data_IF_638600257460
#
_entry.id   IF_638600257460
#
_cell.length_a   1.000
_cell.length_b   1.000
_cell.length_c   1.000
_cell.angle_alpha   90.00
_cell.angle_beta   90.00
_cell.angle_gamma   90.00
#
_symmetry.space_group_name_H-M   'P 1'
#
loop_
_entity.id
_entity.type
_entity.pdbx_description
1 polymer ?
#
# COMPACT_ATOMS: atom_id res chain seq x y z
N UNK A 1 17.43 -14.94 2.89
CA UNK A 1 16.47 -15.46 1.68
C UNK A 1 16.09 -13.94 1.01
N UNK A 2 16.47 -13.87 -0.67
CA UNK A 2 15.81 -12.80 -1.46
C UNK A 2 14.16 -13.00 -1.81
N UNK A 3 13.33 -12.19 -1.88
CA UNK A 3 12.28 -12.31 -1.96
C UNK A 3 12.04 -13.22 -3.96
N UNK A 4 11.64 -13.81 -4.21
CA UNK A 4 11.14 -14.24 -5.66
C UNK A 4 9.96 -13.39 -6.07
N UNK A 5 10.23 -12.41 -7.02
CA UNK A 5 9.45 -10.95 -7.62
C UNK A 5 8.33 -12.49 -8.49
N UNK A 6 7.17 -12.01 -8.27
CA UNK A 6 6.02 -12.85 -8.41
C UNK A 6 5.53 -14.35 -7.80
N UNK A 7 6.61 -13.85 -6.42
CA UNK A 7 6.03 -14.94 -5.22
C UNK A 7 4.42 -14.85 -4.36
N UNK A 8 3.11 -15.07 -5.22
CA UNK A 8 2.24 -14.69 -4.35
C UNK A 8 1.98 -15.02 -3.37
N UNK A 9 2.61 -16.40 -2.93
CA UNK A 9 2.66 -16.79 -1.36
C UNK A 9 2.75 -15.75 -0.18
N UNK A 10 3.53 -14.86 -0.39
CA UNK A 10 3.63 -13.40 0.30
C UNK A 10 2.56 -12.58 0.09
N UNK A 11 1.83 -12.55 -0.93
CA UNK A 11 0.70 -11.65 -0.76
C UNK A 11 -0.78 -12.50 0.07
N UNK A 12 -0.60 -13.12 -0.17
CA UNK A 12 -2.48 -14.09 0.25
C UNK A 12 -2.05 -15.22 1.39
N UNK A 13 -2.91 -15.18 2.11
CA UNK A 13 -3.41 -16.08 3.18
C UNK A 13 -4.56 -17.44 2.33
N UNK A 14 -3.58 -17.54 1.35
CA UNK A 14 -3.93 -19.12 0.77
C UNK A 14 -3.80 -20.23 1.54
N UNK A 15 -4.57 -20.74 2.53
CA UNK A 15 -4.31 -21.71 3.42
C UNK A 15 -5.52 -22.45 3.39
N UNK A 16 -6.04 -23.97 3.26
CA UNK A 16 -6.89 -25.24 3.76
C UNK A 16 -6.70 -25.57 4.66
N UNK A 17 -8.19 -25.53 5.43
CA UNK A 17 -8.64 -25.59 6.55
C UNK A 17 -7.63 -26.79 7.53
N UNK A 18 -7.27 -26.08 8.90
CA UNK A 18 -7.02 -27.22 9.92
C UNK A 18 -7.40 -26.17 10.94
N UNK A 19 -7.42 -27.39 12.40
CA UNK A 19 -8.01 -26.77 13.47
C UNK A 19 -7.09 -26.62 14.62
N UNK A 20 -7.72 -25.72 15.37
CA UNK A 20 -7.83 -25.27 16.87
C UNK A 20 -6.63 -25.91 17.61
N UNK A 21 -5.83 -24.45 18.77
CA UNK A 21 -6.10 -23.77 18.98
C UNK A 21 -5.36 -23.20 19.91
N UNK A 22 -5.52 -21.85 20.87
CA UNK A 22 -4.71 -21.54 21.45
C UNK A 22 -4.10 -19.61 21.46
N UNK A 23 -4.13 -19.31 22.63
CA UNK A 23 -3.60 -17.49 22.54
C UNK A 23 -2.09 -17.72 22.91
N UNK A 24 -1.40 -16.36 22.85
CA UNK A 24 -0.61 -15.57 23.39
C UNK A 24 -0.23 -14.06 22.79
N UNK A 25 -0.47 -13.36 22.83
CA UNK A 25 -0.22 -11.90 22.47
C UNK A 25 1.22 -11.63 22.30
N UNK A 26 2.05 -11.66 21.99
CA UNK A 26 3.44 -10.61 21.32
C UNK A 26 3.94 -10.80 19.54
N UNK A 27 3.60 -9.56 18.79
CA UNK A 27 4.09 -9.31 17.54
C UNK A 27 4.07 -10.49 16.57
N UNK A 28 3.73 -9.69 15.37
CA UNK A 28 3.52 -10.07 14.10
C UNK A 28 5.23 -11.04 13.57
N UNK A 29 5.35 -12.27 13.96
CA UNK A 29 6.24 -13.13 13.90
C UNK A 29 5.05 -14.52 13.39
N UNK A 30 6.26 -14.71 11.92
CA UNK A 30 4.79 -15.36 11.88
C UNK A 30 5.44 -16.92 12.38
N UNK A 31 5.91 -17.32 13.38
CA UNK A 31 6.22 -18.07 14.44
C UNK A 31 5.50 -17.60 15.61
N UNK A 32 4.80 -17.33 15.80
CA UNK A 32 3.84 -16.88 16.85
C UNK A 32 2.92 -17.02 16.80
N UNK A 33 1.71 -17.47 17.87
CA UNK A 33 -0.15 -17.84 17.90
C UNK A 33 -0.55 -16.29 17.26
N UNK A 34 -0.12 -15.19 17.38
CA UNK A 34 -0.51 -13.81 17.09
C UNK A 34 -0.66 -13.97 15.91
N UNK A 35 0.13 -14.53 14.94
CA UNK A 35 0.45 -14.60 13.55
C UNK A 35 -0.93 -15.49 13.26
N UNK A 36 -0.86 -16.57 13.70
CA UNK A 36 -2.37 -17.71 13.36
C UNK A 36 -3.45 -16.91 13.40
N UNK A 37 -3.46 -16.35 15.14
CA UNK A 37 -4.87 -15.05 15.28
C UNK A 37 -5.44 -14.08 14.17
N UNK A 38 -3.95 -13.54 13.53
CA UNK A 38 -4.63 -12.93 12.67
C UNK A 38 -4.78 -13.06 11.65
N UNK A 39 -4.46 -14.59 10.84
CA UNK A 39 -4.65 -15.34 9.58
C UNK A 39 -5.84 -15.56 9.70
N UNK A 40 -6.38 -16.32 10.93
CA UNK A 40 -7.97 -16.62 10.98
C UNK A 40 -8.80 -15.16 11.36
N UNK A 41 -8.72 -14.06 11.45
CA UNK A 41 -9.58 -13.22 12.07
C UNK A 41 -9.33 -12.80 10.51
N UNK A 42 -8.08 -12.60 9.51
CA UNK A 42 -8.25 -12.57 8.35
C UNK A 42 -9.09 -12.61 7.22
N UNK A 43 -9.13 -14.58 7.56
CA UNK A 43 -10.10 -15.05 6.71
C UNK A 43 -11.13 -14.98 6.88
N UNK A 44 -11.74 -14.81 8.08
CA UNK A 44 -13.25 -14.33 8.55
C UNK A 44 -13.63 -13.12 7.84
N UNK A 45 -12.69 -11.88 7.73
CA UNK A 45 -13.09 -10.61 6.84
C UNK A 45 -12.75 -10.97 5.42
N UNK A 46 -11.90 -10.92 4.88
CA UNK A 46 -12.11 -11.43 3.23
C UNK A 46 -11.92 -12.58 2.90
N UNK A 47 -12.38 -12.32 1.42
CA UNK A 47 -12.60 -14.13 0.86
C UNK A 47 -10.60 -14.41 -0.04
N UNK A 48 -10.54 -15.66 -0.08
CA UNK A 48 -9.22 -15.72 -1.20
C UNK A 48 -9.57 -15.31 -2.52
N UNK A 49 -9.53 -14.32 -2.80
CA UNK A 49 -9.60 -13.76 -4.42
C UNK A 49 -8.64 -13.24 -5.10
N UNK A 50 -8.60 -13.24 -6.33
CA UNK A 50 -7.43 -12.84 -6.78
C UNK A 50 -7.39 -10.91 -6.64
N UNK A 51 -6.24 -10.33 -7.10
CA UNK A 51 -6.57 -8.98 -7.02
C UNK A 51 -6.41 -8.39 -8.31
N UNK A 52 -6.22 -8.84 -9.14
CA UNK A 52 -6.82 -9.36 -10.76
C UNK A 52 -8.31 -9.36 -10.78
N UNK A 53 -8.80 -9.52 -9.69
CA UNK A 53 -10.13 -9.69 -9.90
C UNK A 53 -10.71 -10.66 -11.38
N UNK A 54 -9.84 -11.52 -10.79
CA UNK A 54 -10.66 -12.57 -12.24
C UNK A 54 -9.59 -12.32 -13.80
N UNK A 55 -9.15 -10.90 -13.59
CA UNK A 55 -9.02 -10.02 -14.91
C UNK A 55 -7.72 -10.41 -15.11
N UNK A 56 -7.03 -11.48 -15.09
CA UNK A 56 -5.49 -11.78 -15.65
C UNK A 56 -5.27 -10.97 -16.31
N UNK A 57 -3.95 -10.25 -16.24
CA UNK A 57 -3.54 -9.01 -17.61
C UNK A 57 -3.09 -9.63 -18.45
N UNK A 58 -2.65 -8.90 -19.70
CA UNK A 58 -2.14 -9.40 -20.71
C UNK A 58 -0.17 -10.38 -20.37
N UNK A 59 0.30 -10.48 -21.08
CA UNK A 59 1.59 -11.40 -20.63
C UNK A 59 2.52 -10.63 -20.42
N UNK A 60 2.34 -9.16 -20.10
CA UNK A 60 2.90 -8.36 -19.23
C UNK A 60 2.11 -7.63 -18.85
N UNK A 61 2.25 -7.40 -17.18
CA UNK A 61 1.56 -5.82 -16.22
C UNK A 61 2.57 -4.93 -15.55
N UNK A 62 2.07 -3.71 -16.13
CA UNK A 62 2.60 -2.36 -15.68
C UNK A 62 2.12 -1.84 -14.71
N UNK A 63 2.63 -1.19 -13.76
CA UNK A 63 1.88 -0.99 -12.66
C UNK A 63 2.81 0.58 -11.96
N UNK A 64 1.79 1.59 -11.94
CA UNK A 64 2.22 2.77 -11.25
C UNK A 64 1.47 2.86 -9.86
N UNK A 65 3.01 2.69 -9.23
CA UNK A 65 2.52 3.32 -7.33
C UNK A 65 2.74 5.11 -7.32
N UNK A 66 1.56 5.21 -6.78
CA UNK A 66 1.82 6.71 -6.91
C UNK A 66 1.96 6.87 -5.36
N UNK A 67 2.86 7.42 -4.34
CA UNK A 67 3.19 8.34 -3.76
C UNK A 67 2.26 9.39 -2.99
N UNK A 68 2.55 9.91 -2.48
CA UNK A 68 2.31 11.94 -1.99
C UNK A 68 2.93 12.42 -1.88
N UNK A 69 4.07 12.55 -2.05
CA UNK A 69 5.47 13.70 -2.39
C UNK A 69 4.42 15.24 -3.08
N UNK A 70 5.07 15.83 -2.40
CA UNK A 70 5.07 17.32 -3.10
C UNK A 70 5.77 17.36 -4.46
N UNK A 71 6.78 16.61 -4.78
CA UNK A 71 7.70 16.52 -6.10
C UNK A 71 6.72 15.88 -7.49
N UNK A 72 5.30 15.71 -7.35
CA UNK A 72 3.90 15.47 -8.20
C UNK A 72 3.62 16.84 -8.64
N UNK A 73 3.91 17.81 -7.78
CA UNK A 73 3.20 19.41 -8.53
C UNK A 73 3.73 19.56 -9.40
N UNK A 74 3.08 20.15 -10.65
CA UNK A 74 3.35 20.30 -11.60
C UNK A 74 4.81 19.74 -12.70
N UNK A 75 4.44 18.30 -12.34
CA UNK A 75 5.18 17.09 -13.06
C UNK A 75 4.60 17.07 -14.21
N UNK A 76 3.10 17.13 -14.75
CA UNK A 76 2.55 16.56 -15.68
C UNK A 76 2.26 14.74 -16.32
N UNK A 77 2.91 14.47 -15.02
CA UNK A 77 3.13 12.64 -14.74
C UNK A 77 1.55 12.20 -15.26
N UNK A 78 0.16 12.63 -14.97
CA UNK A 78 -0.82 12.26 -14.81
C UNK A 78 -1.46 11.46 -16.13
N UNK A 79 -0.62 11.64 -17.52
CA UNK A 79 -1.08 11.24 -18.51
C UNK A 79 0.03 9.69 -18.67
N UNK A 80 1.20 9.66 -18.02
CA UNK A 80 1.89 8.46 -18.06
C UNK A 80 1.68 7.55 -16.83
N UNK A 81 1.63 7.72 -15.76
CA UNK A 81 0.65 7.11 -14.37
C UNK A 81 -0.78 6.45 -15.32
N UNK A 82 -1.86 7.44 -15.99
CA UNK A 82 -2.72 6.43 -16.67
C UNK A 82 -2.90 5.77 -17.98
N UNK A 83 -1.53 5.25 -17.80
CA UNK A 83 -1.25 4.44 -19.39
C UNK A 83 -0.77 3.01 -18.22
N UNK A 84 -0.34 3.10 -17.07
CA UNK A 84 0.03 1.92 -16.55
C UNK A 84 -1.86 1.15 -16.31
N UNK A 85 -1.24 -0.35 -16.38
CA UNK A 85 -2.54 -1.04 -16.31
C UNK A 85 -3.52 -1.22 -15.01
N UNK A 86 -2.22 -1.00 -13.88
CA UNK A 86 -2.77 -1.08 -12.37
C UNK A 86 -2.07 0.29 -11.95
N UNK A 87 -2.97 0.93 -11.13
CA UNK A 87 -2.59 2.40 -9.98
C UNK A 87 -2.89 2.05 -8.80
N UNK A 88 -1.53 1.95 -8.15
CA UNK A 88 -1.96 1.75 -6.71
C UNK A 88 -1.55 3.18 -6.28
N UNK A 89 -2.80 3.43 -5.24
CA UNK A 89 -2.72 4.73 -4.43
C UNK A 89 -2.41 3.99 -2.76
N UNK A 90 -2.48 5.17 -2.62
CA UNK A 90 -2.46 5.68 -0.59
C UNK A 90 -2.65 6.21 0.35
N UNK A 91 -3.24 5.77 1.47
CA UNK A 91 -3.27 7.15 2.54
C UNK A 91 -4.12 8.00 1.83
N UNK A 92 -3.91 9.05 2.21
CA UNK A 92 -4.82 10.41 1.44
C UNK A 92 -4.39 10.60 0.39
N UNK A 93 -5.16 10.74 -1.03
CA UNK A 93 -4.50 10.62 -2.10
C UNK A 93 -5.26 11.50 -3.00
N UNK A 94 -5.46 12.61 -2.95
CA UNK A 94 -6.76 13.47 -3.33
C UNK A 94 -6.01 13.03 -5.14
N UNK A 95 -6.78 13.00 -5.84
CA UNK A 95 -7.17 12.91 -7.27
C UNK A 95 -7.47 14.13 -7.77
N UNK A 96 -8.90 14.38 -7.71
CA UNK A 96 -9.46 15.86 -7.88
C UNK A 96 -8.87 17.08 -7.58
N UNK A 97 -8.59 18.12 -8.71
CA UNK A 97 -8.20 19.24 -9.01
C UNK A 97 -6.28 19.04 -9.20
N UNK A 98 -6.31 17.51 -9.45
CA UNK A 98 -4.56 17.38 -9.32
C UNK A 98 -4.38 16.63 -10.41
N UNK A 99 -5.31 16.09 -11.52
CA UNK A 99 -5.32 14.84 -12.57
C UNK A 99 -4.28 15.75 -13.13
N UNK A 100 -3.54 16.19 -13.64
CA UNK A 100 -2.61 16.17 -14.64
C UNK A 100 -1.45 16.15 -14.33
N UNK A 101 -1.72 16.46 -13.40
CA UNK A 101 0.11 15.34 -12.37
C UNK A 101 -0.62 13.88 -12.10
N UNK A 102 -1.22 13.68 -10.88
CA UNK A 102 -1.15 12.74 -10.14
C UNK A 102 -1.70 11.48 -10.91
N UNK A 103 -2.62 12.01 -12.17
CA UNK A 103 -3.26 10.99 -12.74
C UNK A 103 -4.96 10.89 -12.23
N UNK A 104 -6.00 10.43 -13.14
CA UNK A 104 -7.38 10.32 -13.10
C UNK A 104 -7.73 8.35 -11.99
N UNK A 105 -6.93 8.06 -12.39
CA UNK A 105 -7.42 6.12 -12.60
C UNK A 105 -6.82 5.74 -10.83
N UNK A 106 -7.43 4.98 -10.45
CA UNK A 106 -7.23 4.08 -8.73
C UNK A 106 -7.73 2.99 -9.56
N UNK A 107 -6.92 2.17 -9.35
CA UNK A 107 -7.21 0.47 -9.38
C UNK A 107 -6.91 -0.08 -8.04
N UNK A 108 -5.98 0.03 -7.01
CA UNK A 108 -5.49 -0.47 -6.09
C UNK A 108 -5.36 0.50 -5.20
N UNK A 109 -6.11 0.43 -3.67
CA UNK A 109 -6.00 1.69 -2.23
C UNK A 109 -5.52 1.42 -1.10
N UNK A 110 -4.69 1.30 -0.89
CA UNK A 110 -3.63 0.67 -0.06
C UNK A 110 -3.83 1.91 1.94
N UNK A 111 -4.14 1.46 2.37
CA UNK A 111 -4.55 2.11 3.49
C UNK A 111 -4.72 1.10 5.04
N UNK A 112 -4.27 1.85 6.23
CA UNK A 112 -4.68 1.23 7.49
C UNK A 112 -5.83 2.19 8.07
N UNK A 113 -6.21 2.07 9.23
CA UNK A 113 -7.33 2.31 9.47
C UNK A 113 -7.42 4.45 9.88
N UNK A 114 -6.57 4.71 10.29
CA UNK A 114 -6.70 6.26 10.55
C UNK A 114 -6.08 6.96 9.70
N UNK A 115 -5.43 6.11 8.55
CA UNK A 115 -5.16 6.64 7.16
C UNK A 115 -6.16 6.65 5.88
N UNK A 116 -7.50 5.61 6.05
CA UNK A 116 -8.23 5.47 5.45
C UNK A 116 -9.26 6.73 5.13
N UNK A 117 -9.77 7.20 3.99
CA UNK A 117 -10.44 8.31 3.88
C UNK A 117 -11.63 7.47 2.77
N UNK A 118 -13.27 8.03 3.06
CA UNK A 118 -14.30 7.78 2.31
C UNK A 118 -14.07 8.73 1.17
N UNK A 119 -14.44 8.15 0.16
CA UNK A 119 -14.20 9.10 -1.12
C UNK A 119 -14.94 8.12 -2.40
N UNK A 120 -15.03 8.94 -3.39
CA UNK A 120 -16.46 8.42 -4.46
C UNK A 120 -15.55 8.31 -5.35
N UNK A 121 -14.70 8.77 -5.83
CA UNK A 121 -13.28 8.65 -6.48
C UNK A 121 -12.79 7.00 -6.64
N UNK A 122 -12.59 6.78 -5.40
CA UNK A 122 -12.27 5.07 -5.17
C UNK A 122 -13.59 4.16 -5.08
N UNK A 123 -14.25 4.37 -5.56
CA UNK A 123 -15.72 3.46 -5.39
C UNK A 123 -15.05 2.04 -6.09
N UNK A 124 -14.56 2.43 -7.71
CA UNK A 124 -14.04 0.89 -8.47
C UNK A 124 -12.62 0.81 -7.93
N UNK A 125 -11.89 1.32 -6.79
CA UNK A 125 -10.60 0.38 -6.63
C UNK A 125 -10.71 -0.48 -5.50
N UNK A 126 -9.80 -1.90 -5.57
CA UNK A 126 -9.59 -2.69 -4.53
C UNK A 126 -9.10 -1.77 -3.11
N UNK A 127 -9.73 -2.45 -2.42
CA UNK A 127 -9.30 -1.84 -1.10
C UNK A 127 -8.29 -2.35 -0.23
N UNK A 128 -6.93 -2.57 0.03
CA UNK A 128 -5.70 -3.69 0.44
C UNK A 128 -5.34 -2.73 1.77
N UNK A 129 -6.14 -3.64 2.94
CA UNK A 129 -5.78 -2.84 4.21
C UNK A 129 -3.89 -3.13 4.35
N UNK A 130 -3.44 -2.40 5.33
CA UNK A 130 -2.40 -2.69 5.52
C UNK A 130 -2.65 -2.09 7.21
N UNK A 131 -3.13 -3.67 7.79
CA UNK A 131 -3.29 -4.37 9.08
C UNK A 131 -1.98 -4.04 10.13
N UNK A 132 -1.65 -3.69 11.03
CA UNK A 132 -0.61 -3.48 11.47
C UNK A 132 -0.35 -3.97 12.98
N UNK A 133 -1.66 -4.49 13.29
CA UNK A 133 -2.42 -5.38 14.22
C UNK A 133 -3.73 -5.78 14.36
N UNK A 134 -3.94 -6.51 14.88
CA UNK A 134 -5.38 -7.24 15.42
C UNK A 134 -6.64 -6.56 15.54
N UNK A 135 -6.13 -5.16 16.51
CA UNK A 135 -7.08 -4.23 16.42
C UNK A 135 -7.52 -3.89 15.26
N UNK A 136 -6.48 -3.56 13.95
CA UNK A 136 -6.93 -3.13 12.83
C UNK A 136 -7.51 -3.81 12.14
N UNK A 137 -7.54 -5.47 12.18
CA UNK A 137 -8.50 -6.09 11.59
C UNK A 137 -10.20 -6.36 12.80
N UNK A 138 -10.05 -6.38 13.54
CA UNK A 138 -10.94 -6.34 14.24
C UNK A 138 -12.13 -4.61 13.71
N UNK A 139 -11.16 -3.61 13.57
CA UNK A 139 -12.05 -2.51 12.90
C UNK A 139 -12.60 -2.73 11.67
N UNK A 140 -12.07 -3.21 10.93
CA UNK A 140 -11.95 -3.63 9.43
C UNK A 140 -13.63 -4.74 9.79
N UNK A 141 -13.51 -5.79 10.33
CA UNK A 141 -14.90 -6.78 10.77
C UNK A 141 -15.90 -5.82 11.32
N UNK A 142 -16.10 -4.54 12.05
CA UNK A 142 -16.29 -3.63 12.82
C UNK A 142 -17.14 -2.90 11.11
N UNK A 143 -16.41 -2.30 10.41
CA UNK A 143 -16.59 -1.02 9.61
C UNK A 143 -17.29 -1.92 8.71
N UNK A 144 -17.15 -3.65 8.46
CA UNK A 144 -17.71 -4.21 7.06
C UNK A 144 -19.24 -4.73 7.61
N UNK A 145 -19.30 -4.78 9.06
CA UNK A 145 -20.25 -5.30 9.78
C UNK A 145 -21.53 -3.87 9.92
N UNK A 146 -21.48 -2.75 9.95
CA UNK A 146 -21.82 -1.56 10.26
C UNK A 146 -22.21 -1.31 9.25
N UNK A 147 -21.51 -1.18 7.77
CA UNK A 147 -21.93 -0.61 6.67
C UNK A 147 -22.88 -1.49 5.83
N UNK A 148 -23.26 -2.77 6.53
CA UNK A 148 -24.60 -2.79 5.99
C UNK A 148 -25.68 -2.46 6.07
N UNK A 149 -25.70 -1.41 6.89
CA UNK A 149 -26.91 -0.61 7.49
C UNK A 149 -26.79 0.85 6.44
N UNK A 150 -25.95 1.08 5.80
CA UNK A 150 -25.85 2.59 5.38
C UNK A 150 -26.16 2.17 4.12
N UNK A 151 -26.84 3.62 3.29
CA UNK A 151 -27.31 3.50 2.14
C UNK A 151 -25.92 4.20 0.64
N UNK A 152 -25.30 5.21 1.66
CA UNK A 152 -23.96 5.78 0.48
C UNK A 152 -23.13 4.72 0.78
N UNK A 153 -22.48 4.21 -0.48
CA UNK A 153 -21.84 3.45 -0.99
C UNK A 153 -20.24 4.15 -1.55
N UNK A 154 -19.19 3.84 -0.41
CA UNK A 154 -18.07 4.58 -1.16
C UNK A 154 -16.86 3.13 -0.77
N UNK A 155 -15.98 3.10 -2.30
CA UNK A 155 -15.22 2.17 -2.02
C UNK A 155 -14.77 0.59 -1.44
N UNK A 156 -14.95 -0.10 -0.32
CA UNK A 156 -15.34 -0.85 0.07
C UNK A 156 -16.90 -1.20 0.40
N UNK A 157 -17.82 -1.05 -1.23
CA UNK A 157 -19.28 -1.18 -1.35
C UNK A 157 -19.67 -2.68 -1.16
N UNK A 158 -18.85 -3.40 -1.76
CA UNK A 158 -18.44 -4.49 -2.16
C UNK A 158 -17.55 -5.62 -1.51
N UNK A 159 -17.72 -6.86 -0.89
CA UNK A 159 -16.52 -7.45 0.18
C UNK A 159 -16.02 -7.73 -0.53
N UNK A 160 -15.97 -8.41 -2.37
CA UNK A 160 -15.31 -8.68 -3.36
C UNK A 160 -14.22 -8.18 -3.81
N UNK A 161 -14.07 -6.81 -3.16
CA UNK A 161 -13.20 -5.29 -3.39
C UNK A 161 -12.28 -5.03 -2.03
N UNK A 162 -12.31 -5.68 -1.68
CA UNK A 162 -11.42 -5.83 -0.08
C UNK A 162 -10.60 -6.75 0.37
N UNK A 163 -9.48 -6.47 0.63
CA UNK A 163 -8.14 -7.50 0.81
C UNK A 163 -7.29 -7.10 1.97
N UNK A 164 -6.52 -7.93 2.55
CA UNK A 164 -5.67 -7.57 3.99
C UNK A 164 -4.27 -7.94 3.14
N UNK A 165 -3.14 -6.63 3.57
CA UNK A 165 -1.74 -7.18 3.29
C UNK A 165 -1.51 -8.33 4.10
N UNK A 166 -0.65 -9.51 3.56
CA UNK A 166 0.03 -10.55 4.58
C UNK A 166 0.69 -9.88 5.46
N UNK A 167 0.39 -10.39 6.27
CA UNK A 167 1.66 -9.47 7.78
C UNK A 167 3.14 -10.25 7.54
N UNK A 168 3.43 -11.76 6.50
CA UNK A 168 4.61 -12.16 6.40
C UNK A 168 5.24 -11.15 5.71
N UNK A 169 4.71 -10.58 4.40
CA UNK A 169 5.38 -9.65 3.80
C UNK A 169 5.57 -8.59 4.50
N UNK A 170 4.74 -8.02 5.20
CA UNK A 170 5.33 -6.66 6.26
C UNK A 170 6.29 -6.93 7.28
N UNK A 171 6.38 -8.24 7.66
CA UNK A 171 6.87 -8.85 8.76
C UNK A 171 8.63 -8.72 7.91
N UNK A 172 8.44 -9.16 6.76
CA UNK A 172 9.67 -9.58 6.01
C UNK A 172 10.50 -8.26 5.46
N UNK A 173 9.79 -7.21 4.67
CA UNK A 173 10.25 -5.92 4.50
C UNK A 173 11.06 -5.24 5.95
N UNK A 174 10.48 -5.25 6.81
CA UNK A 174 10.89 -4.89 8.16
C UNK A 174 12.05 -5.42 8.64
N UNK A 175 12.30 -6.76 8.77
CA UNK A 175 13.48 -7.32 9.08
C UNK A 175 14.18 -7.86 8.04
N UNK A 176 14.12 -7.97 6.99
CA UNK A 176 15.48 -8.63 5.77
C UNK A 176 15.47 -7.32 4.65
N UNK A 177 15.08 -6.17 4.65
CA UNK A 177 15.31 -4.89 3.51
C UNK A 177 16.19 -3.92 4.69
N UNK A 178 16.55 -4.13 6.11
CA UNK A 178 17.91 -2.83 6.23
C UNK A 178 16.63 -1.89 6.54
N UNK A 179 15.67 -1.92 7.24
CA UNK A 179 14.62 -0.74 7.38
C UNK A 179 15.46 -0.24 8.97
N UNK A 180 16.50 -0.78 9.60
CA UNK A 180 16.91 0.01 10.88
C UNK A 180 16.26 0.16 11.98
N UNK A 181 16.05 1.18 12.34
CA UNK A 181 15.82 1.63 13.92
C UNK A 181 13.96 1.65 13.65
N UNK A 182 13.48 2.12 12.41
CA UNK A 182 12.36 2.14 11.80
C UNK A 182 11.14 0.99 12.60
N UNK A 183 10.35 1.28 13.12
CA UNK A 183 9.70 0.37 13.85
C UNK A 183 8.36 -0.34 12.80
N UNK A 184 8.28 0.39 11.82
CA UNK A 184 7.57 -0.71 10.62
C UNK A 184 7.94 0.20 9.38
N UNK A 185 7.59 -0.55 7.85
CA UNK A 185 7.45 0.16 6.63
C UNK A 185 6.52 1.17 6.52
N UNK A 186 6.98 2.00 5.83
CA UNK A 186 5.64 2.66 5.68
C UNK A 186 4.59 2.13 4.67
N UNK A 187 3.37 3.50 4.57
CA UNK A 187 2.72 2.75 3.32
C UNK A 187 2.97 2.96 1.74
N UNK A 188 3.81 3.62 2.05
CA UNK A 188 4.97 3.43 0.90
C UNK A 188 5.66 2.56 0.51
N UNK A 189 6.31 2.12 0.89
CA UNK A 189 7.48 1.02 0.94
C UNK A 189 6.64 -0.27 0.61
N UNK A 190 5.49 -0.32 1.32
CA UNK A 190 4.48 -1.50 1.76
C UNK A 190 3.77 -2.02 0.13
N UNK A 191 3.66 -0.75 -0.51
CA UNK A 191 2.83 -0.68 -1.86
C UNK A 191 4.16 -0.57 -2.85
N UNK A 192 4.94 -0.51 -2.68
CA UNK A 192 6.12 -1.09 -3.74
C UNK A 192 6.19 -1.96 -3.83
N UNK A 193 6.56 -2.64 -2.38
CA UNK A 193 6.75 -4.22 -2.70
C UNK A 193 5.19 -4.94 -3.30
N UNK A 194 4.16 -4.69 -3.11
CA UNK A 194 2.55 -5.20 -3.51
C UNK A 194 2.70 -5.16 -5.06
N UNK A 195 3.60 -3.73 -5.60
CA UNK A 195 3.34 -3.59 -7.07
C UNK A 195 4.39 -4.62 -7.50
N UNK A 196 5.74 -4.92 -6.84
CA UNK A 196 6.70 -5.68 -7.04
C UNK A 196 6.22 -7.50 -6.88
N UNK A 197 5.21 -7.58 -5.98
CA UNK A 197 4.54 -8.89 -6.13
C UNK A 197 3.47 -9.29 -6.92
N UNK A 198 2.77 -8.29 -7.66
CA UNK A 198 1.60 -8.66 -8.65
C UNK A 198 2.08 -8.20 -10.04
N UNK A 199 3.23 -7.40 -10.18
CA UNK A 199 3.52 -6.66 -11.11
C UNK A 199 4.93 -7.66 -12.00
N UNK A 200 5.06 -6.92 -13.25
CA UNK A 200 6.14 -7.15 -14.29
C UNK A 200 6.98 -6.07 -14.26
N UNK A 201 6.46 -4.37 -14.30
CA UNK A 201 7.29 -3.72 -14.39
C UNK A 201 6.35 -2.64 -13.60
N UNK A 202 7.29 -1.91 -12.72
CA UNK A 202 6.67 -1.14 -11.37
C UNK A 202 7.66 0.53 -11.28
N UNK A 203 6.56 1.50 -12.01
CA UNK A 203 7.00 2.74 -12.35
C UNK A 203 6.58 3.59 -11.08
N UNK A 204 7.59 3.90 -10.23
CA UNK A 204 7.29 4.71 -8.84
C UNK A 204 7.05 6.31 -9.41
N UNK A 205 6.07 7.02 -8.65
CA UNK A 205 5.71 8.56 -8.82
C UNK A 205 5.66 9.04 -7.58
N UNK A 206 5.83 10.48 -6.82
CA UNK A 206 5.56 10.65 -5.70
C UNK A 206 6.47 10.35 -4.49
N UNK A 207 7.62 9.81 -4.28
CA UNK A 207 8.47 9.28 -3.59
C UNK A 207 9.64 10.41 -3.27
N UNK A 208 10.11 10.25 -1.89
CA UNK A 208 11.02 11.55 -1.80
C UNK A 208 11.01 12.84 -1.32
N UNK A 209 12.06 13.21 -1.39
CA UNK A 209 11.17 15.09 -1.09
C UNK A 209 11.19 15.48 -2.60
N UNK A 210 10.54 16.76 -2.53
CA UNK A 210 10.49 17.70 -3.53
C UNK A 210 12.12 17.91 -3.46
N UNK A 211 12.49 19.14 -5.42
CA UNK A 211 13.68 19.74 -5.79
C UNK A 211 14.08 20.44 -4.37
N UNK A 212 13.70 20.59 -3.61
CA UNK A 212 13.87 21.79 -2.38
C UNK A 212 14.52 21.65 -1.11
N UNK A 213 13.95 20.22 -1.42
CA UNK A 213 14.36 18.93 -0.15
C UNK A 213 13.05 18.78 0.90
N UNK A 214 12.29 19.36 0.69
CA UNK A 214 11.51 19.57 1.52
C UNK A 214 10.17 18.41 1.18
N UNK A 215 9.78 17.85 2.84
CA UNK A 215 8.81 16.42 2.11
C UNK A 215 7.36 17.01 2.63
N UNK A 216 6.66 17.84 1.56
CA UNK A 216 5.23 17.59 1.92
C UNK A 216 4.37 16.78 0.84
N UNK A 217 3.03 17.02 1.07
CA UNK A 217 2.07 16.34 0.07
C UNK A 217 1.55 17.70 -1.33
N UNK A 218 1.68 16.87 -2.07
CA UNK A 218 1.53 17.47 -2.90
C UNK A 218 0.13 18.12 -3.26
N UNK A 219 -1.11 17.82 -2.38
CA UNK A 219 -1.73 18.45 -2.40
C UNK A 219 -2.20 19.55 -0.93
N UNK A 220 -0.80 19.79 -0.36
CA UNK A 220 -1.27 21.13 0.94
C UNK A 220 -0.66 22.40 -0.37
N UNK A 221 -1.45 23.23 0.45
CA UNK A 221 -0.72 24.96 -0.12
C UNK A 221 0.24 25.06 0.77
N UNK A 222 1.04 24.68 1.47
CA UNK A 222 1.94 25.04 2.34
C UNK A 222 3.62 24.96 1.65
N UNK A 223 4.14 24.43 0.37
CA UNK A 223 5.07 24.45 -0.46
C UNK A 223 6.17 24.09 0.92
N UNK A 224 6.06 22.83 1.95
CA UNK A 224 7.12 22.70 2.85
C UNK A 224 7.27 23.20 4.01
N UNK A 225 6.87 24.47 4.06
CA UNK A 225 6.79 25.48 5.56
C UNK A 225 6.34 24.30 6.83
N UNK A 226 5.66 23.37 6.50
CA UNK A 226 5.41 22.16 7.82
C UNK A 226 6.27 20.79 7.01
N UNK A 227 7.31 20.05 7.45
CA UNK A 227 7.80 19.12 6.45
C UNK A 227 6.76 18.06 7.48
N UNK A 228 6.04 16.76 6.51
CA UNK A 228 5.60 15.77 6.53
C UNK A 228 6.00 15.24 8.56
N UNK A 229 4.90 14.73 8.98
CA UNK A 229 4.69 14.18 9.96
C UNK A 229 5.55 12.50 10.10
N UNK A 230 5.66 12.05 8.63
CA UNK A 230 7.06 10.95 8.55
C UNK A 230 8.10 11.21 8.82
N UNK A 231 8.69 12.30 8.79
CA UNK A 231 10.25 13.19 9.15
C UNK A 231 10.09 12.86 10.63
N UNK A 232 9.00 13.77 11.05
CA UNK A 232 9.16 14.34 12.88
C UNK A 232 8.54 12.99 13.59
N UNK A 233 7.85 12.34 13.18
CA UNK A 233 7.28 11.28 14.12
C UNK A 233 8.61 9.95 14.43
N UNK A 234 9.72 9.88 13.38
CA UNK A 234 11.10 9.01 13.27
C UNK A 234 10.03 7.37 13.22
N UNK A 235 8.77 7.27 13.37
CA UNK A 235 7.99 5.95 13.36
C UNK A 235 8.93 5.32 12.02
N UNK A 236 9.01 5.93 10.99
CA UNK A 236 9.31 4.91 9.54
C UNK A 236 11.18 5.60 9.89
N UNK A 237 11.81 5.14 9.02
CA UNK A 237 13.55 5.59 8.83
C UNK A 237 12.93 6.15 7.38
N UNK A 238 13.12 7.45 7.08
CA UNK A 238 13.01 7.63 5.90
C UNK A 238 13.93 7.27 4.92
N UNK A 239 15.44 7.83 5.53
CA UNK A 239 16.65 7.65 4.77
C UNK A 239 17.09 5.91 4.57
N UNK A 240 16.67 5.27 5.47
CA UNK A 240 16.36 3.28 4.82
C UNK A 240 15.79 3.33 4.14
N UNK A 241 14.71 3.83 3.76
CA UNK A 241 13.34 3.62 3.11
C UNK A 241 13.83 4.24 1.48
N UNK A 242 14.31 4.89 1.62
CA UNK A 242 14.80 5.62 0.23
C UNK A 242 15.98 4.79 -0.59
N UNK A 243 17.21 4.66 0.76
CA UNK A 243 18.35 3.65 -0.02
C UNK A 243 17.42 2.55 -0.28
N UNK A 244 16.59 1.68 0.21
CA UNK A 244 15.95 0.14 -0.41
C UNK A 244 15.17 0.93 -1.99
N UNK A 245 14.36 1.88 -1.81
CA UNK A 245 14.56 2.30 -3.53
C UNK A 245 15.21 2.74 -4.35
N UNK A 246 15.77 3.05 -3.94
CA UNK A 246 17.24 3.80 -5.11
C UNK A 246 18.10 1.64 -5.53
N UNK A 247 18.11 1.40 -4.39
CA UNK A 247 18.57 -0.23 -4.36
C UNK A 247 17.84 -1.22 -5.75
N UNK A 248 16.58 -0.97 -5.79
CA UNK A 248 15.77 -1.17 -6.44
C UNK A 248 15.45 -0.83 -7.99
N UNK A 249 15.83 0.33 -8.19
CA UNK A 249 16.32 1.33 -9.09
C UNK A 249 17.15 0.65 -9.76
N UNK A 250 18.74 0.50 -9.19
CA UNK A 250 19.90 0.15 -9.47
C UNK A 250 20.14 -1.11 -10.11
N UNK A 251 19.34 -1.92 -9.19
CA UNK A 251 19.02 -3.47 -9.84
C UNK A 251 17.54 -3.28 -11.19
N UNK A 252 17.62 -2.38 -11.36
CA UNK A 252 16.73 -2.27 -12.48
C UNK A 252 14.82 -3.29 -12.01
N UNK A 253 14.60 -3.12 -10.64
CA UNK A 253 13.46 -3.67 -10.55
C UNK A 253 12.03 -2.54 -10.03
N UNK A 254 12.64 -1.54 -10.47
CA UNK A 254 11.67 -0.24 -10.63
C UNK A 254 12.15 0.94 -10.99
N UNK A 255 11.35 1.91 -11.75
CA UNK A 255 11.69 2.88 -12.25
C UNK A 255 11.24 3.96 -11.39
N UNK A 256 12.18 4.92 -11.07
CA UNK A 256 11.46 6.17 -10.48
C UNK A 256 11.57 7.36 -11.26
N UNK A 257 10.65 7.70 -11.35
CA UNK A 257 9.96 9.35 -11.52
C UNK A 257 10.32 10.46 -10.55
N UNK A 258 11.17 11.06 -10.15
CA UNK A 258 11.66 12.04 -9.06
C UNK A 258 10.88 13.43 -8.98
N UNK A 259 9.98 13.71 -10.31
CA UNK A 259 9.39 15.32 -10.37
C UNK A 259 9.95 16.15 -11.13
N UNK A 260 9.68 17.23 -11.25
CA UNK A 260 10.41 18.23 -12.01
C UNK A 260 11.46 18.91 -11.44
N UNK A 261 12.46 19.61 -11.70
CA UNK A 261 13.36 20.03 -11.23
C UNK A 261 13.40 21.68 -10.94
#
# INVERSE_FOLDING_TARGET
>A
MKISYRDTSYLYLRVPPMKVAGIALNLLSPSNSSYETYKDLAKEIVRNQDVFNGKKPADSVRCAVVGNSGNLKNSTYGKIIDKNDLIIRMNNCPVRKFETDVGSRTTHYIAYPNSYRKRDDLSEALFVMAAFSIKDLQWLKKYLKYRRRSIVHPIAADKDKVFVLNPKLMWHIKHQWGLGKGRWASTGLLSVFFGLHICDEVNIFGFGANSKGNWDHYFESNDGKKNSQFRITKVHDSNAEEKILQMLSDAKKVTIFRGPD
#
